data_IF_163963898511
#
_entry.id   IF_163963898511
#
_cell.length_a   1.000
_cell.length_b   1.000
_cell.length_c   1.000
_cell.angle_alpha   90.00
_cell.angle_beta   90.00
_cell.angle_gamma   90.00
#
_symmetry.space_group_name_H-M   'P 1'
#
loop_
_entity.id
_entity.type
_entity.pdbx_description
1 polymer ?
#
# COMPACT_ATOMS: atom_id res chain seq x y z
N UNK A 1 26.00 -12.80 -2.26
CA UNK A 1 24.98 -11.83 -2.49
C UNK A 1 23.42 -12.91 -3.41
N UNK A 2 22.60 -12.41 -2.76
CA UNK A 2 21.18 -13.19 -3.01
C UNK A 2 20.08 -12.30 -3.92
N UNK A 3 20.19 -12.60 -5.28
CA UNK A 3 20.05 -11.65 -6.03
C UNK A 3 18.21 -12.12 -7.03
N UNK A 4 18.26 -13.56 -6.33
CA UNK A 4 17.28 -13.87 -6.99
C UNK A 4 15.56 -14.73 -5.91
N UNK A 5 15.84 -13.69 -5.18
CA UNK A 5 14.29 -13.36 -4.38
C UNK A 5 13.47 -12.42 -4.39
N UNK A 6 13.85 -11.69 -5.82
CA UNK A 6 12.62 -10.93 -6.33
C UNK A 6 11.54 -11.07 -7.15
N UNK A 7 11.73 -12.14 -7.89
CA UNK A 7 11.22 -12.51 -9.39
C UNK A 7 9.74 -13.63 -9.11
N UNK A 8 9.55 -14.00 -7.83
CA UNK A 8 8.78 -14.25 -7.15
C UNK A 8 7.77 -13.55 -6.53
N UNK A 9 7.98 -11.95 -6.17
CA UNK A 9 7.23 -11.08 -5.61
C UNK A 9 6.95 -10.11 -7.04
N UNK A 10 8.05 -10.58 -8.10
CA UNK A 10 7.21 -9.70 -9.18
C UNK A 10 5.89 -9.59 -10.01
N UNK A 11 5.73 -11.52 -9.68
CA UNK A 11 4.68 -12.17 -10.05
C UNK A 11 3.16 -12.15 -9.35
N UNK A 12 3.75 -12.26 -7.97
CA UNK A 12 2.70 -11.72 -7.09
C UNK A 12 2.12 -10.31 -7.13
N UNK A 13 3.05 -9.68 -7.17
CA UNK A 13 2.84 -8.31 -6.94
C UNK A 13 1.46 -7.84 -8.61
N UNK A 14 1.76 -8.77 -9.44
CA UNK A 14 1.62 -8.41 -10.63
C UNK A 14 -0.31 -8.51 -10.47
N UNK A 15 0.03 -10.13 -10.39
CA UNK A 15 -1.43 -10.32 -10.13
C UNK A 15 -2.79 -9.96 -9.24
N UNK A 16 -1.85 -8.94 -7.73
CA UNK A 16 -2.74 -8.31 -7.26
C UNK A 16 -2.78 -6.87 -8.17
N UNK A 17 -2.00 -6.16 -8.97
CA UNK A 17 -2.15 -5.50 -9.29
C UNK A 17 -3.13 -5.16 -10.21
N UNK A 18 -3.67 -6.45 -10.89
CA UNK A 18 -4.39 -6.61 -12.13
C UNK A 18 -6.20 -6.58 -11.85
N UNK A 19 -6.29 -6.58 -10.24
CA UNK A 19 -7.48 -6.59 -9.59
C UNK A 19 -8.01 -5.41 -9.57
N UNK A 20 -7.06 -4.08 -8.91
CA UNK A 20 -7.49 -2.98 -9.31
C UNK A 20 -7.90 -2.21 -10.20
N UNK A 21 -9.39 -1.91 -10.01
CA UNK A 21 -10.17 -1.26 -11.56
C UNK A 21 -9.62 0.66 -11.22
N UNK A 22 -9.19 1.46 -10.25
CA UNK A 22 -8.77 2.15 -9.80
C UNK A 22 -7.42 2.73 -10.11
N UNK A 23 -7.46 3.77 -11.14
CA UNK A 23 -5.63 4.36 -11.50
C UNK A 23 -4.89 4.66 -9.64
N UNK A 24 -6.01 5.37 -8.98
CA UNK A 24 -5.30 5.65 -7.64
C UNK A 24 -4.69 4.81 -6.84
N UNK A 25 -5.82 3.58 -6.91
CA UNK A 25 -5.60 2.56 -6.35
C UNK A 25 -4.43 1.96 -6.84
N UNK A 26 -3.81 1.24 -8.05
CA UNK A 26 -2.88 0.32 -8.56
C UNK A 26 -1.76 1.68 -8.55
N UNK A 27 -2.01 3.24 -8.64
CA UNK A 27 -0.62 3.73 -7.66
C UNK A 27 -0.39 4.22 -6.40
N UNK A 28 -1.28 4.12 -5.07
CA UNK A 28 -1.11 3.33 -3.86
C UNK A 28 -0.41 2.14 -3.90
N UNK A 29 -0.85 1.10 -4.24
CA UNK A 29 -0.03 0.09 -4.37
C UNK A 29 1.30 -0.45 -5.13
N UNK A 30 1.51 0.89 -5.98
CA UNK A 30 3.44 0.71 -6.51
C UNK A 30 3.88 1.64 -4.89
N UNK A 31 3.29 2.27 -3.89
CA UNK A 31 4.05 3.18 -3.33
C UNK A 31 3.97 2.17 -1.86
N UNK A 32 2.90 1.48 -1.77
CA UNK A 32 2.63 0.21 -0.76
C UNK A 32 3.90 -0.63 -0.48
N UNK A 33 3.98 -1.40 -1.42
CA UNK A 33 5.22 -2.26 -2.35
C UNK A 33 6.60 -1.94 -2.06
N UNK A 34 6.61 -0.45 -2.49
CA UNK A 34 8.06 -0.07 -2.65
C UNK A 34 8.44 0.28 -1.16
N UNK A 35 7.65 0.32 -0.38
CA UNK A 35 8.26 1.06 1.36
C UNK A 35 7.88 -0.22 2.14
N UNK A 36 8.61 0.25 3.55
CA UNK A 36 8.96 -0.92 4.35
C UNK A 36 7.19 -1.00 4.53
N UNK A 37 7.35 -2.95 5.30
CA UNK A 37 5.73 -3.07 5.68
C UNK A 37 5.36 -2.87 7.35
N UNK A 38 4.72 -2.37 7.56
CA UNK A 38 4.16 -1.79 8.62
C UNK A 38 3.03 -0.91 8.94
N UNK A 39 3.13 -0.33 9.70
CA UNK A 39 1.94 1.11 9.60
C UNK A 39 2.32 2.10 8.73
N UNK A 40 2.08 2.81 7.62
CA UNK A 40 2.39 3.38 6.86
C UNK A 40 1.79 5.11 7.19
N UNK A 41 2.00 6.19 6.96
CA UNK A 41 1.39 7.45 7.22
C UNK A 41 2.22 8.40 6.46
N UNK A 42 0.98 9.51 5.71
CA UNK A 42 1.06 9.90 4.40
C UNK A 42 0.38 11.06 4.74
N UNK A 43 0.79 12.21 4.34
CA UNK A 43 -0.05 13.28 4.43
C UNK A 43 -0.36 13.57 2.97
N UNK A 44 -2.00 14.19 3.29
CA UNK A 44 -2.91 14.26 2.00
C UNK A 44 -2.25 15.03 1.01
N UNK A 45 -1.84 16.46 1.40
CA UNK A 45 -1.19 17.13 0.57
C UNK A 45 0.28 16.45 0.07
N UNK A 46 0.77 15.46 0.47
CA UNK A 46 2.22 15.03 -0.25
C UNK A 46 1.30 14.01 -1.17
N UNK A 47 0.28 13.03 -0.73
CA UNK A 47 0.34 12.23 -1.91
C UNK A 47 -0.50 12.76 -2.89
N UNK A 48 -1.16 14.30 -2.89
CA UNK A 48 -1.60 15.39 -3.96
C UNK A 48 -0.76 15.53 -4.89
N UNK A 49 0.53 15.88 -4.35
CA UNK A 49 1.73 16.33 -5.08
C UNK A 49 1.89 15.28 -5.53
N UNK A 50 2.59 14.18 -5.40
CA UNK A 50 2.87 13.27 -5.41
C UNK A 50 2.51 12.61 -7.20
N UNK A 51 0.86 12.49 -6.93
CA UNK A 51 -0.08 11.96 -7.97
C UNK A 51 0.17 12.84 -9.15
N UNK A 52 0.16 14.40 -8.55
CA UNK A 52 0.27 15.85 -9.85
C UNK A 52 -1.38 16.03 -9.54
N UNK A 53 -2.47 15.70 -8.34
CA UNK A 53 -3.35 15.69 -8.76
C UNK A 53 -4.21 17.46 -8.70
N UNK A 54 -4.79 17.65 -9.81
CA UNK A 54 -5.81 18.56 -10.12
C UNK A 54 -6.85 19.08 -9.47
N UNK A 55 -7.50 17.63 -8.73
CA UNK A 55 -8.70 18.01 -8.52
C UNK A 55 -8.91 18.87 -6.86
N UNK A 56 -9.72 19.24 -7.06
CA UNK A 56 -10.09 20.26 -5.22
C UNK A 56 -10.23 18.63 -4.50
N UNK A 57 -9.23 19.81 -2.91
CA UNK A 57 -8.81 18.93 -2.10
C UNK A 57 -9.73 17.68 -1.43
N UNK A 58 -10.99 18.16 -1.40
CA UNK A 58 -12.36 17.35 -0.96
C UNK A 58 -12.87 16.52 -2.44
N UNK A 59 -12.26 16.62 -3.61
CA UNK A 59 -12.70 15.38 -4.78
C UNK A 59 -11.90 14.54 -4.49
N UNK A 60 -10.24 14.87 -4.27
CA UNK A 60 -8.92 14.22 -4.04
C UNK A 60 -9.34 13.13 -2.44
N UNK A 61 -9.71 13.87 -2.10
CA UNK A 61 -10.06 13.06 -0.44
C UNK A 61 -11.01 12.25 -0.58
N UNK A 62 -11.80 11.84 -1.05
CA UNK A 62 -13.09 11.32 -1.41
C UNK A 62 -12.42 9.74 -2.71
N UNK A 63 -11.84 10.35 -3.84
CA UNK A 63 -11.22 9.38 -4.75
C UNK A 63 -10.49 7.96 -3.92
N UNK A 64 -9.59 9.07 -3.09
CA UNK A 64 -8.37 8.58 -1.74
C UNK A 64 -9.31 7.42 -1.12
N UNK A 65 -9.67 7.55 -0.17
CA UNK A 65 -11.11 6.64 0.35
C UNK A 65 -11.65 5.62 -0.46
N UNK A 66 -12.13 6.01 -1.72
CA UNK A 66 -12.51 4.84 -2.63
C UNK A 66 -11.20 4.27 -3.08
N UNK A 67 -10.48 4.12 -3.23
CA UNK A 67 -9.35 3.38 -3.56
C UNK A 67 -8.51 3.12 -2.38
N UNK A 68 -8.44 3.52 -1.18
CA UNK A 68 -8.00 2.31 -0.17
C UNK A 68 -8.77 1.26 0.21
N UNK A 69 -10.38 1.91 0.36
CA UNK A 69 -11.49 0.98 0.20
C UNK A 69 -10.99 -0.42 -0.89
N UNK A 70 -10.87 -0.16 -1.84
CA UNK A 70 -10.35 -1.41 -3.00
C UNK A 70 -9.16 -1.78 -2.45
N UNK A 71 -8.16 -1.26 -1.89
CA UNK A 71 -7.03 -1.90 -1.84
C UNK A 71 -7.26 -2.96 -0.20
N UNK A 72 -8.21 -2.22 0.26
CA UNK A 72 -8.71 -3.29 1.68
C UNK A 72 -9.35 -4.54 1.36
N UNK A 73 -10.43 -4.20 0.29
CA UNK A 73 -11.36 -5.42 -0.27
C UNK A 73 -10.14 -6.48 -0.86
N UNK A 74 -9.28 -5.56 -1.59
CA UNK A 74 -7.98 -7.04 -2.27
C UNK A 74 -7.17 -7.21 -1.19
N UNK A 75 -7.44 -7.52 0.35
CA UNK A 75 -6.74 -7.53 0.99
C UNK A 75 -5.08 -7.30 1.01
N UNK A 76 -4.84 -5.91 0.42
CA UNK A 76 -3.12 -5.80 0.38
C UNK A 76 -3.05 -4.60 1.07
N UNK A 77 -4.22 -4.01 2.28
CA UNK A 77 -3.47 -3.22 3.31
C UNK A 77 -4.58 -3.30 4.60
N UNK A 78 -4.81 -2.77 5.60
CA UNK A 78 -5.70 -3.03 6.58
C UNK A 78 -5.62 -1.73 7.61
N UNK A 79 -6.79 -1.95 7.75
CA UNK A 79 -7.07 -0.24 9.12
C UNK A 79 -6.78 1.06 8.29
N UNK A 80 -6.95 1.15 6.91
CA UNK A 80 -6.88 1.89 6.33
C UNK A 80 -7.76 2.91 6.29
N UNK A 81 -7.23 4.06 7.26
CA UNK A 81 -8.24 5.92 7.61
C UNK A 81 -7.49 6.75 7.07
N UNK A 82 -8.30 7.95 7.24
CA UNK A 82 -8.06 9.50 7.15
C UNK A 82 -8.50 9.82 8.20
N UNK A 83 -7.60 10.45 8.57
CA UNK A 83 -7.49 10.72 10.34
C UNK A 83 -6.86 12.72 10.06
N UNK A 84 -7.37 13.63 10.84
CA UNK A 84 -6.54 14.58 11.76
C UNK A 84 -5.20 14.01 12.14
N UNK A 85 -3.83 14.43 11.91
CA UNK A 85 -2.57 14.58 12.62
C UNK A 85 -2.71 15.48 14.13
N UNK A 86 -1.39 15.41 14.72
CA UNK A 86 -1.28 16.14 15.89
C UNK A 86 -0.91 17.54 15.62
N UNK A 87 -0.70 18.30 14.36
CA UNK A 87 -0.65 19.53 13.92
C UNK A 87 -1.66 19.91 12.79
N UNK A 88 -2.57 19.00 12.54
CA UNK A 88 -4.34 19.38 12.27
C UNK A 88 -3.98 19.26 10.58
N UNK A 89 -2.51 19.20 10.09
CA UNK A 89 -2.98 18.21 9.20
C UNK A 89 -3.50 16.53 9.06
N UNK A 90 -4.32 16.57 7.12
CA UNK A 90 -5.01 15.66 6.89
C UNK A 90 -4.23 14.80 6.33
N UNK A 91 -4.27 13.29 7.05
CA UNK A 91 -3.07 12.18 6.31
C UNK A 91 -3.94 10.94 6.25
N UNK A 92 -3.36 10.24 5.56
CA UNK A 92 -3.46 8.94 5.39
C UNK A 92 -2.80 7.73 6.15
N UNK A 93 -3.52 6.73 6.47
CA UNK A 93 -2.86 5.62 7.51
C UNK A 93 -3.28 4.36 6.93
N UNK A 94 -2.72 3.49 6.85
CA UNK A 94 -3.06 2.09 6.28
C UNK A 94 -1.84 1.09 6.83
N UNK A 95 -2.16 -0.46 7.37
CA UNK A 95 -1.20 -0.85 7.87
C UNK A 95 -1.04 -1.72 6.22
N UNK A 96 0.22 -2.18 5.66
CA UNK A 96 0.45 -2.97 4.40
C UNK A 96 0.52 -4.45 5.32
N UNK A 97 -0.34 -5.29 4.62
CA UNK A 97 -0.60 -6.71 4.80
C UNK A 97 0.64 -7.37 4.09
N UNK A 98 1.62 -8.04 5.00
CA UNK A 98 2.91 -8.43 4.86
C UNK A 98 2.42 -9.58 3.78
N UNK A 99 2.95 -10.39 2.61
CA UNK A 99 3.03 -11.05 2.27
C UNK A 99 3.49 -12.53 3.26
N UNK A 100 2.85 -12.98 4.16
CA UNK A 100 2.90 -13.76 5.19
C UNK A 100 3.46 -15.15 4.52
N UNK A 101 4.04 -15.40 3.53
CA UNK A 101 5.02 -16.72 3.02
C UNK A 101 6.55 -16.60 3.50
N UNK A 102 6.80 -15.01 3.72
CA UNK A 102 8.52 -15.32 3.73
C UNK A 102 8.63 -16.01 5.42
N UNK A 103 7.75 -15.73 6.73
CA UNK A 103 8.26 -16.18 7.91
C UNK A 103 8.23 -17.75 8.28
N UNK A 104 7.55 -18.34 7.29
CA UNK A 104 7.33 -20.13 7.09
C UNK A 104 8.24 -20.77 6.68
N UNK A 105 9.52 -19.71 6.32
CA UNK A 105 10.19 -20.86 5.21
C UNK A 105 11.53 -20.40 5.91
N UNK A 106 11.63 -19.85 6.97
CA UNK A 106 12.89 -19.91 7.86
C UNK A 106 13.05 -20.92 9.53
N UNK A 107 12.07 -21.73 9.50
CA UNK A 107 12.04 -22.57 10.08
C UNK A 107 12.02 -24.18 9.96
N UNK A 108 12.06 -24.68 8.95
CA UNK A 108 12.30 -25.77 8.10
C UNK A 108 13.95 -26.05 7.66
N UNK A 109 14.72 -25.50 7.86
CA UNK A 109 15.95 -26.27 7.59
C UNK A 109 16.98 -25.48 8.53
N UNK A 110 16.70 -26.27 9.88
CA UNK A 110 17.93 -26.91 11.05
C UNK A 110 17.53 -27.87 11.44
N UNK A 111 18.17 -28.97 11.00
CA UNK A 111 17.76 -30.31 11.23
C UNK A 111 17.78 -31.36 10.32
N UNK A 112 19.32 -31.87 10.06
CA UNK A 112 20.26 -32.43 9.65
C UNK A 112 21.60 -32.32 10.01
#
# INVERSE_FOLDING_TARGET
MALYQREAYGLLEWRQRLRLQQDLAKWLHCLIVSNAPGEQRYALKDLRTWIGAVDRPRRFRARLEDAMRELEQNGLIKQARLGRGVRGCEQAVWTRCGSAESTALSTRHNGA
#
